data_IF_013425702001
#
_entry.id   IF_013425702001
#
_cell.length_a   1.000
_cell.length_b   1.000
_cell.length_c   1.000
_cell.angle_alpha   90.00
_cell.angle_beta   90.00
_cell.angle_gamma   90.00
#
_symmetry.space_group_name_H-M   'P 1'
#
loop_
_entity.id
_entity.type
_entity.pdbx_description
1 polymer ?
#
# COMPACT_ATOMS: atom_id res chain seq x y z
N UNK A 1 -17.67 7.60 14.89
CA UNK A 1 -16.79 6.15 14.76
C UNK A 1 -17.41 5.22 13.74
N UNK A 2 -16.48 5.12 12.80
CA UNK A 2 -16.54 4.51 12.02
C UNK A 2 -16.35 3.25 12.04
N UNK A 3 -15.92 2.79 13.47
CA UNK A 3 -15.75 1.19 13.35
C UNK A 3 -16.92 0.01 13.19
N UNK A 4 -16.94 -0.95 12.77
CA UNK A 4 -17.91 -1.90 12.40
C UNK A 4 -17.77 -3.49 13.07
N UNK A 5 -18.45 -4.03 13.09
CA UNK A 5 -18.26 -5.84 14.03
C UNK A 5 -17.35 -6.32 12.80
N UNK A 6 -17.19 -5.67 12.01
CA UNK A 6 -16.29 -6.73 10.88
C UNK A 6 -14.66 -6.05 11.89
N UNK A 7 -14.46 -4.79 11.83
CA UNK A 7 -13.00 -4.25 12.36
C UNK A 7 -13.05 -4.71 13.69
N UNK A 8 -14.03 -5.25 14.68
CA UNK A 8 -13.92 -5.56 15.85
C UNK A 8 -13.46 -7.45 15.96
N UNK A 9 -13.98 -7.40 15.09
CA UNK A 9 -13.44 -9.20 14.49
C UNK A 9 -14.79 -9.63 15.20
N UNK A 10 -15.96 -9.51 15.12
CA UNK A 10 -17.31 -10.31 15.74
C UNK A 10 -17.52 -11.62 15.20
N UNK A 11 -17.95 -13.11 16.44
CA UNK A 11 -17.76 -13.63 15.66
C UNK A 11 -18.75 -13.53 14.65
N UNK A 12 -18.92 -14.76 13.45
CA UNK A 12 -19.40 -14.54 12.41
C UNK A 12 -19.62 -13.60 11.17
N UNK A 13 -18.58 -12.84 11.19
CA UNK A 13 -18.57 -11.48 10.72
C UNK A 13 -17.43 -11.94 9.20
N UNK A 14 -17.55 -11.43 8.04
CA UNK A 14 -16.74 -11.21 7.03
C UNK A 14 -16.86 -10.20 6.47
N UNK A 15 -15.15 -9.68 6.14
CA UNK A 15 -15.28 -8.90 5.55
C UNK A 15 -15.60 -9.16 3.80
N UNK A 16 -16.25 -7.81 3.38
CA UNK A 16 -16.95 -7.69 1.54
C UNK A 16 -15.86 -6.62 0.82
N UNK A 17 -15.77 -6.92 -0.26
CA UNK A 17 -14.81 -5.94 -1.32
C UNK A 17 -15.66 -4.66 -1.30
N UNK A 18 -14.94 -3.89 -1.28
CA UNK A 18 -15.64 -2.31 -1.49
C UNK A 18 -15.30 -2.52 -3.38
N UNK A 19 -16.28 -2.09 -4.41
CA UNK A 19 -16.07 -1.90 -5.26
C UNK A 19 -15.20 -0.80 -5.94
N UNK A 20 -15.39 0.05 -5.01
CA UNK A 20 -14.52 1.57 -5.37
C UNK A 20 -12.89 1.26 -5.40
N UNK A 21 -12.45 0.17 -4.18
CA UNK A 21 -11.02 0.38 -4.90
C UNK A 21 -10.78 -0.86 -5.49
N UNK A 22 -11.41 -1.70 -6.44
CA UNK A 22 -11.53 -2.00 -7.70
C UNK A 22 -11.23 -0.67 -8.69
N UNK A 23 -12.02 -0.22 -8.56
CA UNK A 23 -12.04 1.21 -9.73
C UNK A 23 -11.11 1.83 -9.82
N UNK A 24 -10.06 1.87 -8.57
CA UNK A 24 -9.01 2.99 -8.28
C UNK A 24 -7.87 2.09 -8.87
N UNK A 25 -8.02 0.78 -8.36
CA UNK A 25 -6.98 -0.21 -8.84
C UNK A 25 -6.54 -0.36 -10.40
N UNK A 26 -7.89 -0.50 -11.27
CA UNK A 26 -7.70 -0.76 -12.61
C UNK A 26 -7.48 0.89 -13.02
N UNK A 27 -7.98 1.68 -12.56
CA UNK A 27 -7.75 3.00 -12.78
C UNK A 27 -6.00 3.34 -12.83
N UNK A 28 -5.65 3.09 -11.94
CA UNK A 28 -4.41 3.39 -11.23
C UNK A 28 -3.31 2.42 -12.21
N UNK A 29 -3.73 1.10 -12.57
CA UNK A 29 -3.03 0.26 -13.02
C UNK A 29 -2.97 0.85 -14.52
N UNK A 30 -3.67 0.88 -15.25
CA UNK A 30 -3.61 1.63 -16.36
C UNK A 30 -2.73 3.07 -16.39
N UNK A 31 -2.87 3.66 -15.51
CA UNK A 31 -2.19 5.05 -16.04
C UNK A 31 -0.30 4.12 -15.29
N UNK A 32 -0.18 3.11 -14.75
CA UNK A 32 1.18 2.75 -14.39
C UNK A 32 1.72 1.99 -15.75
N UNK A 33 0.43 1.56 -16.51
CA UNK A 33 0.87 0.67 -17.63
C UNK A 33 1.00 -0.91 -16.97
N UNK A 34 0.36 -1.24 -16.04
CA UNK A 34 0.27 -2.18 -15.52
C UNK A 34 -0.64 -3.52 -16.33
N UNK A 35 -0.27 -4.56 -16.19
CA UNK A 35 -1.04 -5.49 -16.80
C UNK A 35 -2.29 -5.96 -15.99
N UNK A 36 -3.28 -5.58 -15.72
CA UNK A 36 -4.69 -5.96 -15.15
C UNK A 36 -5.35 -7.30 -15.06
N UNK A 37 -5.18 -8.16 -14.50
CA UNK A 37 -5.60 -8.95 -14.03
C UNK A 37 -7.33 -9.44 -14.53
N UNK A 38 -8.09 -10.22 -15.51
CA UNK A 38 -9.35 -10.51 -15.37
C UNK A 38 -9.37 -11.55 -14.01
N UNK A 39 -8.96 -12.43 -13.50
CA UNK A 39 -9.38 -12.85 -12.07
C UNK A 39 -7.95 -12.84 -11.47
N UNK A 40 -8.72 -12.10 -10.09
CA UNK A 40 -7.73 -11.91 -9.04
C UNK A 40 -8.48 -12.43 -7.81
N UNK A 41 -7.73 -12.60 -6.98
CA UNK A 41 -8.33 -13.75 -5.67
C UNK A 41 -7.72 -12.72 -4.27
N UNK A 42 -8.78 -12.48 -3.56
CA UNK A 42 -7.97 -12.66 -1.74
C UNK A 42 -7.27 -12.76 -1.28
N UNK A 43 -6.58 -12.68 -0.50
CA UNK A 43 -5.52 -14.02 0.27
C UNK A 43 -6.30 -13.15 1.69
N UNK A 44 -5.79 -13.93 2.88
CA UNK A 44 -5.99 -13.90 3.67
C UNK A 44 -4.26 -13.71 5.02
N UNK A 45 -3.77 -12.19 5.27
CA UNK A 45 -2.38 -12.65 5.97
C UNK A 45 -3.01 -12.46 7.36
N UNK A 46 -2.50 -13.48 8.25
CA UNK A 46 -2.60 -14.13 9.49
C UNK A 46 -1.75 -13.43 10.26
N UNK A 47 -1.78 -12.55 11.09
CA UNK A 47 -0.98 -12.09 12.39
C UNK A 47 -1.44 -11.67 13.53
N UNK A 48 -1.43 -11.45 14.71
CA UNK A 48 -1.75 -11.05 16.24
C UNK A 48 -1.52 -9.61 16.24
N UNK A 49 -2.11 -8.46 16.04
CA UNK A 49 -2.02 -7.05 16.51
C UNK A 49 -2.96 -6.95 17.27
N UNK A 50 -2.45 -6.05 18.18
CA UNK A 50 -3.88 -4.89 18.93
C UNK A 50 -4.66 -4.22 18.00
N UNK A 51 -3.81 -3.66 16.83
CA UNK A 51 -4.72 -2.87 16.21
C UNK A 51 -5.91 -3.39 15.13
N UNK A 52 -5.71 -5.05 14.71
CA UNK A 52 -6.22 -5.48 14.28
C UNK A 52 -6.64 -7.06 14.74
N UNK A 53 -7.87 -6.73 15.58
CA UNK A 53 -8.40 -7.36 16.39
C UNK A 53 -9.23 -9.02 15.89
N UNK A 54 -9.61 -8.96 14.59
CA UNK A 54 -9.99 -10.26 13.83
C UNK A 54 -8.42 -10.94 13.68
N UNK A 55 -7.54 -10.39 13.67
CA UNK A 55 -6.40 -11.24 13.74
C UNK A 55 -5.65 -12.20 12.26
N UNK A 56 -6.47 -11.43 11.14
CA UNK A 56 -6.09 -11.21 9.55
C UNK A 56 -6.44 -10.00 9.32
N UNK A 57 -5.68 -9.81 8.10
CA UNK A 57 -5.65 -8.66 6.70
C UNK A 57 -6.13 -9.10 5.97
N UNK A 58 -7.25 -8.87 4.96
CA UNK A 58 -7.61 -9.18 3.51
C UNK A 58 -6.62 -8.58 2.72
N UNK A 59 -6.02 -9.54 1.84
CA UNK A 59 -4.69 -8.63 0.65
C UNK A 59 -5.13 -9.71 -0.13
N UNK A 60 -3.94 -9.34 -1.67
CA UNK A 60 -3.74 -10.15 -2.53
C UNK A 60 -2.17 -10.63 -2.22
N UNK A 61 -2.05 -11.98 -2.53
CA UNK A 61 -0.92 -12.66 -2.87
C UNK A 61 -0.12 -13.56 -3.99
N UNK A 62 -0.63 -14.44 -4.72
CA UNK A 62 -0.54 -14.98 -5.83
C UNK A 62 -0.99 -14.34 -7.29
N UNK A 63 -2.43 -13.32 -6.76
CA UNK A 63 -3.24 -13.40 -8.07
C UNK A 63 -3.83 -11.85 -7.81
N UNK A 64 -2.51 -10.57 -7.49
CA UNK A 64 -2.63 -9.55 -7.38
C UNK A 64 -3.53 -8.84 -8.87
N UNK A 65 -4.32 -7.69 -8.46
CA UNK A 65 -5.36 -7.40 -9.59
C UNK A 65 -4.49 -6.90 -10.81
N UNK A 66 -2.76 -5.87 -10.09
CA UNK A 66 -1.90 -5.60 -11.35
C UNK A 66 -0.64 -6.27 -11.58
N UNK A 67 0.49 -6.57 -12.23
CA UNK A 67 1.47 -6.90 -12.31
C UNK A 67 1.77 -5.81 -13.39
N UNK A 68 3.26 -5.95 -12.78
CA UNK A 68 4.57 -5.17 -13.90
C UNK A 68 3.63 -3.59 -14.01
N UNK A 69 4.55 -3.33 -15.07
CA UNK A 69 4.23 -1.38 -14.92
C UNK A 69 5.67 -0.83 -14.61
N UNK A 70 5.35 0.80 -14.86
CA UNK A 70 6.21 1.50 -13.93
C UNK A 70 6.06 3.02 -13.52
N UNK A 71 7.08 3.82 -12.86
CA UNK A 71 6.36 4.86 -12.43
C UNK A 71 7.72 5.70 -13.19
N UNK A 72 7.47 6.72 -13.95
CA UNK A 72 8.58 7.47 -14.73
C UNK A 72 9.38 8.39 -13.34
N UNK A 73 10.67 8.69 -13.19
CA UNK A 73 11.07 9.92 -12.09
C UNK A 73 12.03 10.59 -13.14
N UNK A 74 11.96 11.97 -13.07
CA UNK A 74 13.38 12.64 -13.33
C UNK A 74 14.38 12.69 -12.42
N UNK A 75 16.01 12.39 -13.11
CA UNK A 75 16.79 12.81 -12.46
C UNK A 75 17.40 14.04 -12.41
N UNK A 76 18.71 13.79 -11.54
CA UNK A 76 19.28 15.53 -11.44
C UNK A 76 19.55 15.88 -12.78
N UNK A 77 20.83 15.02 -14.09
CA UNK A 77 21.31 15.11 -14.94
C UNK A 77 20.17 15.55 -15.89
N UNK A 78 18.67 15.70 -15.63
CA UNK A 78 17.91 16.09 -16.76
C UNK A 78 17.05 14.93 -17.91
N UNK A 79 17.53 13.65 -17.46
CA UNK A 79 17.17 12.41 -18.06
C UNK A 79 16.20 12.14 -17.02
N UNK A 80 15.64 10.83 -17.63
CA UNK A 80 14.32 10.35 -17.26
C UNK A 80 14.77 8.74 -16.77
N UNK A 81 14.28 7.98 -15.42
CA UNK A 81 14.49 6.60 -15.02
C UNK A 81 13.06 6.29 -14.94
N UNK A 82 12.84 4.73 -15.62
CA UNK A 82 12.06 3.99 -15.36
C UNK A 82 12.01 3.07 -14.28
N UNK A 83 10.96 3.69 -13.44
CA UNK A 83 11.11 2.35 -11.78
C UNK A 83 9.94 1.50 -12.49
N UNK A 84 10.38 0.18 -12.38
CA UNK A 84 9.56 -0.94 -12.54
C UNK A 84 9.09 -1.47 -10.76
N UNK A 85 7.48 -1.85 -11.30
CA UNK A 85 6.50 -2.32 -10.71
C UNK A 85 6.78 -3.66 -10.32
N UNK A 86 6.85 -4.43 -9.59
CA UNK A 86 6.29 -5.55 -9.54
C UNK A 86 4.69 -6.24 -9.47
N UNK A 87 4.11 -5.06 -8.65
CA UNK A 87 2.40 -5.20 -8.91
C UNK A 87 1.78 -4.44 -7.69
N UNK A 88 0.47 -3.97 -7.80
CA UNK A 88 -0.53 -3.29 -7.42
C UNK A 88 -1.41 -4.21 -6.56
N UNK A 89 -1.61 -4.71 -5.26
CA UNK A 89 -2.55 -5.50 -5.19
C UNK A 89 -3.23 -4.33 -3.81
N UNK A 90 -4.92 -4.92 -3.54
CA UNK A 90 -5.82 -4.84 -2.95
C UNK A 90 -5.52 -5.53 -1.91
N UNK A 91 -5.70 -4.36 -0.31
CA UNK A 91 -6.03 -4.89 0.85
C UNK A 91 -6.54 -4.23 1.96
N UNK A 92 -6.55 -4.21 2.88
CA UNK A 92 -7.26 -3.13 4.19
C UNK A 92 -6.61 -3.47 4.70
N UNK A 93 -6.79 -1.35 5.35
CA UNK A 93 -5.84 -1.02 6.53
C UNK A 93 -6.03 -1.93 7.94
N UNK A 94 -5.04 -1.49 8.53
CA UNK A 94 -5.25 -2.20 10.05
C UNK A 94 -5.68 -0.54 10.95
N UNK A 95 -6.02 -1.01 12.49
CA UNK A 95 -6.20 0.34 13.42
C UNK A 95 -5.04 1.02 13.02
N UNK A 96 -4.94 1.70 14.36
CA UNK A 96 -3.61 2.65 14.89
C UNK A 96 -3.45 2.38 16.19
N UNK A 97 -2.43 1.78 16.60
CA UNK A 97 -1.30 2.03 17.85
C UNK A 97 -0.81 2.99 18.40
N UNK A 98 -0.98 3.45 19.27
CA UNK A 98 -0.78 5.04 20.31
C UNK A 98 -0.19 4.62 20.98
N UNK A 99 1.56 5.36 21.14
CA UNK A 99 2.18 4.84 22.48
C UNK A 99 2.59 6.15 23.15
N UNK A 100 2.33 7.33 22.38
CA UNK A 100 3.15 8.50 22.69
C UNK A 100 2.37 9.17 23.45
N UNK A 101 1.19 8.88 23.83
CA UNK A 101 0.19 9.30 24.70
C UNK A 101 0.18 9.51 26.28
N UNK A 102 0.27 7.80 26.55
CA UNK A 102 0.47 7.19 28.04
C UNK A 102 1.40 6.60 28.42
N UNK A 103 2.31 6.71 28.93
CA UNK A 103 3.51 6.20 29.44
C UNK A 103 3.25 4.44 29.95
N UNK A 104 1.93 3.96 30.14
CA UNK A 104 1.96 2.70 30.83
C UNK A 104 1.08 1.66 29.73
N UNK A 105 0.08 2.98 29.17
CA UNK A 105 -0.62 2.05 28.53
C UNK A 105 -0.48 2.65 26.73
N UNK A 106 -0.91 1.24 25.87
CA UNK A 106 -0.96 1.35 24.24
C UNK A 106 -2.51 1.62 24.12
N UNK A 107 -2.64 2.60 23.34
CA UNK A 107 -4.31 3.26 23.25
C UNK A 107 -4.08 2.96 21.37
N UNK A 108 -5.59 2.48 21.47
CA UNK A 108 -6.04 1.50 19.77
C UNK A 108 -7.31 2.58 19.63
N UNK A 109 -6.95 2.73 18.19
CA UNK A 109 -7.59 3.39 17.51
C UNK A 109 -8.16 2.45 16.35
N UNK A 110 -9.50 2.35 16.12
CA UNK A 110 -9.64 1.06 15.08
C UNK A 110 -10.95 2.04 13.84
N UNK A 111 -10.80 3.25 14.24
CA UNK A 111 -11.45 3.68 13.22
C UNK A 111 -11.23 3.50 11.57
N UNK A 112 -9.85 3.46 11.17
CA UNK A 112 -9.02 3.33 10.07
C UNK A 112 -9.19 1.63 9.84
N UNK A 113 -9.59 0.71 11.29
CA UNK A 113 -9.99 -0.85 10.34
C UNK A 113 -10.47 -1.24 9.72
N UNK A 114 -9.73 -2.18 8.39
CA UNK A 114 -10.50 -2.61 7.89
C UNK A 114 -10.84 -1.10 6.42
N UNK A 115 -10.57 -0.37 6.33
CA UNK A 115 -10.52 1.11 5.10
C UNK A 115 -9.91 -0.02 3.97
N UNK A 116 -10.35 0.18 2.77
CA UNK A 116 -9.46 -0.03 1.52
C UNK A 116 -8.14 0.21 1.19
N UNK A 117 -7.15 -0.43 0.65
CA UNK A 117 -5.88 0.37 0.62
C UNK A 117 -5.80 -0.36 -0.89
N UNK A 118 -4.46 0.36 -1.33
CA UNK A 118 -3.71 -0.19 -2.18
C UNK A 118 -2.33 0.04 -1.81
N UNK A 119 -1.89 -1.06 -2.57
CA UNK A 119 0.07 -1.26 -2.20
C UNK A 119 0.14 -1.27 -3.57
N UNK A 120 1.39 -0.24 -3.59
CA UNK A 120 2.45 -0.52 -4.77
C UNK A 120 3.49 -1.01 -4.61
N UNK A 121 4.02 -2.02 -4.75
CA UNK A 121 5.27 -2.89 -4.69
C UNK A 121 6.24 -2.42 -5.87
N UNK A 122 7.19 -1.78 -5.70
CA UNK A 122 8.38 -1.68 -6.90
C UNK A 122 9.45 -2.66 -6.89
N UNK A 123 9.92 -2.90 -8.33
CA UNK A 123 11.31 -4.28 -8.27
C UNK A 123 12.36 -2.92 -7.17
N UNK A 124 13.57 -3.95 -7.12
CA UNK A 124 14.56 -3.53 -6.10
C UNK A 124 15.53 -2.54 -6.83
N UNK A 125 15.22 -1.67 -8.29
CA UNK A 125 16.45 -1.18 -8.96
C UNK A 125 16.29 0.38 -8.62
N UNK A 126 15.90 0.85 -7.28
CA UNK A 126 16.12 2.48 -6.53
C UNK A 126 17.77 1.89 -6.32
N UNK A 127 18.08 3.07 -6.09
CA UNK A 127 19.61 3.29 -5.65
C UNK A 127 19.77 3.98 -4.96
N UNK A 128 19.08 5.40 -4.60
CA UNK A 128 19.78 6.46 -3.46
C UNK A 128 18.35 7.15 -3.31
N UNK A 129 18.49 7.28 -2.28
CA UNK A 129 17.78 8.71 -1.15
C UNK A 129 16.55 9.05 -1.78
N UNK A 130 17.11 9.78 -3.38
CA UNK A 130 16.91 11.04 -4.20
C UNK A 130 15.94 10.71 -5.21
N UNK A 131 16.11 9.01 -5.80
CA UNK A 131 14.91 8.40 -6.66
C UNK A 131 13.84 7.89 -5.72
N UNK A 132 14.40 7.78 -4.85
CA UNK A 132 13.21 6.97 -3.52
C UNK A 132 12.28 8.19 -3.44
N UNK A 133 12.74 9.33 -2.84
CA UNK A 133 11.85 11.23 -2.99
C UNK A 133 11.02 10.69 -4.30
N UNK A 134 11.79 10.93 -5.77
CA UNK A 134 11.42 11.30 -6.72
C UNK A 134 10.36 10.43 -6.90
N UNK A 135 10.57 9.07 -7.24
CA UNK A 135 9.75 7.92 -6.50
C UNK A 135 8.31 8.58 -6.18
N UNK A 136 8.19 8.03 -4.64
CA UNK A 136 7.42 8.88 -3.87
C UNK A 136 6.18 9.88 -4.76
N UNK A 137 7.33 11.67 -4.56
CA UNK A 137 6.52 12.02 -5.02
C UNK A 137 5.88 12.17 -6.61
N UNK A 138 6.39 11.48 -7.28
CA UNK A 138 5.36 11.33 -8.41
C UNK A 138 4.05 10.16 -8.46
N UNK A 139 4.25 9.51 -7.75
CA UNK A 139 3.12 8.68 -7.27
C UNK A 139 2.33 9.37 -6.50
N UNK A 140 2.56 10.33 -5.52
CA UNK A 140 1.96 11.21 -4.96
C UNK A 140 1.25 12.09 -5.81
N UNK A 141 1.60 12.60 -6.80
CA UNK A 141 0.74 13.53 -8.02
C UNK A 141 0.27 12.85 -8.92
N UNK A 142 0.21 11.30 -8.94
CA UNK A 142 -0.66 10.41 -9.80
C UNK A 142 -1.75 10.01 -8.82
N UNK A 143 -1.56 9.75 -7.96
CA UNK A 143 -2.91 9.51 -7.09
C UNK A 143 -3.77 10.51 -6.80
N UNK A 144 -3.59 11.75 -6.67
CA UNK A 144 -3.80 13.13 -6.84
C UNK A 144 -4.80 13.62 -7.83
N UNK A 145 -3.79 13.39 -9.38
CA UNK A 145 -4.62 14.05 -10.49
C UNK A 145 -5.39 12.89 -10.81
N UNK A 146 -5.44 10.76 -10.32
CA UNK A 146 -6.62 10.30 -10.59
C UNK A 146 -7.45 10.52 -9.63
N UNK A 147 -7.58 11.16 -8.54
CA UNK A 147 -8.99 11.20 -7.85
C UNK A 147 -8.84 9.81 -6.68
N UNK A 148 -7.70 9.25 -6.43
CA UNK A 148 -7.46 8.12 -5.93
C UNK A 148 -7.90 8.46 -4.53
N UNK A 149 -6.81 9.41 -3.92
CA UNK A 149 -6.77 9.95 -2.53
C UNK A 149 -5.82 11.42 -2.47
N UNK A 150 -6.09 12.05 -1.09
CA UNK A 150 -5.49 13.53 -1.53
C UNK A 150 -3.64 13.42 -0.89
N UNK A 151 -3.29 12.02 -1.21
CA UNK A 151 -1.74 11.96 -0.64
C UNK A 151 -0.96 12.76 0.53
N UNK A 152 -2.25 12.68 1.47
CA UNK A 152 -1.84 13.15 2.56
C UNK A 152 -0.85 12.33 3.67
N UNK A 153 0.45 12.20 3.59
CA UNK A 153 0.90 11.71 4.80
C UNK A 153 0.85 11.70 5.80
N UNK A 154 0.91 12.83 6.32
CA UNK A 154 0.70 13.73 7.65
C UNK A 154 -0.83 12.90 8.47
N UNK A 155 -1.92 12.48 7.69
CA UNK A 155 -2.97 12.10 7.79
C UNK A 155 -3.57 10.39 7.31
N UNK A 156 -1.89 10.37 7.18
CA UNK A 156 -1.95 8.90 6.97
C UNK A 156 -2.49 8.25 5.13
N UNK A 157 -2.90 8.84 4.75
CA UNK A 157 -3.93 8.86 3.93
C UNK A 157 -3.03 7.83 2.74
N UNK A 158 -1.48 8.09 2.67
CA UNK A 158 -0.63 7.68 1.83
C UNK A 158 0.85 7.59 3.07
N UNK A 159 1.20 6.43 2.40
CA UNK A 159 2.63 5.65 3.48
C UNK A 159 3.38 5.09 2.72
N UNK A 160 4.82 5.34 3.00
CA UNK A 160 5.78 4.68 2.64
C UNK A 160 6.59 4.08 3.29
N UNK A 161 7.08 2.55 2.98
CA UNK A 161 7.73 1.76 3.21
C UNK A 161 9.12 1.33 2.74
N UNK A 162 10.40 1.39 3.45
CA UNK A 162 11.68 1.71 2.39
C UNK A 162 12.47 0.64 3.14
N UNK A 163 12.52 -0.13 2.22
CA UNK A 163 12.89 -1.95 2.46
C UNK A 163 14.74 -1.73 1.64
N UNK A 164 15.47 -1.44 2.69
CA UNK A 164 16.85 -1.18 2.26
C UNK A 164 17.85 -2.56 2.56
N UNK A 165 18.63 -2.92 1.45
CA UNK A 165 19.85 -3.50 1.54
C UNK A 165 21.16 -3.21 1.14
N UNK A 166 22.28 -3.95 1.56
CA UNK A 166 23.26 -3.32 1.15
C UNK A 166 24.00 -4.88 0.70
N UNK A 167 25.36 -4.38 -0.42
CA UNK A 167 26.30 -5.67 -0.89
C UNK A 167 27.10 -5.37 -1.12
N UNK A 168 28.06 -5.74 -1.06
CA UNK A 168 29.60 -5.47 -1.55
C UNK A 168 29.49 -4.97 -3.00
N UNK A 169 30.33 -4.17 -3.73
CA UNK A 169 30.54 -3.23 -4.91
C UNK A 169 31.24 -5.23 -5.90
N UNK A 170 29.97 -4.92 -6.62
CA UNK A 170 30.59 -6.54 -7.77
C UNK A 170 30.15 -7.48 -7.38
N UNK A 171 29.37 -7.68 -6.08
CA UNK A 171 28.20 -8.70 -6.40
C UNK A 171 26.91 -8.23 -6.83
N UNK A 172 25.71 -9.48 -7.38
CA UNK A 172 24.78 -9.35 -8.38
C UNK A 172 23.82 -10.13 -7.29
N UNK A 173 24.00 -10.90 -6.34
CA UNK A 173 23.06 -11.31 -5.46
C UNK A 173 23.13 -10.60 -4.25
#
# INVERSE_FOLDING_TARGET
THISPISLGHPGTLPVSNKKVIEYAVRLGIALNCNIRERNEYARKNYFYPDLPKGYQITQDKTPICNGGYVTISEKNGNSKKINLTRIHMEEDAGKSIHDIDPFDSLIDLNRAGVPLLEIVSEPVIRSGEEAYNFISEVRKLVRYLDICDGNMEEGSMRCDANISVRLKGNTE
#
